data_IF_791871384183
#
_entry.id   IF_791871384183
#
_cell.length_a   1.000
_cell.length_b   1.000
_cell.length_c   1.000
_cell.angle_alpha   90.00
_cell.angle_beta   90.00
_cell.angle_gamma   90.00
#
_symmetry.space_group_name_H-M   'P 1'
#
loop_
_entity.id
_entity.type
_entity.pdbx_description
1 polymer ?
#
# COMPACT_ATOMS: atom_id res chain seq x y z
N UNK A 1 3.51 -19.11 -10.06
CA UNK A 1 3.16 -17.69 -9.64
C UNK A 1 3.60 -16.40 -10.44
N UNK A 2 2.95 -15.58 -11.24
CA UNK A 2 3.58 -14.63 -11.85
C UNK A 2 3.42 -13.22 -11.19
N UNK A 3 4.85 -12.59 -11.29
CA UNK A 3 4.57 -11.13 -10.87
C UNK A 3 3.60 -10.50 -10.81
N UNK A 4 3.24 -10.41 -12.07
CA UNK A 4 1.48 -9.70 -12.15
C UNK A 4 0.57 -10.04 -11.27
N UNK A 5 0.49 -11.15 -10.34
CA UNK A 5 -0.57 -11.70 -9.39
C UNK A 5 0.14 -11.09 -7.87
N UNK A 6 1.46 -11.00 -7.72
CA UNK A 6 2.12 -10.52 -6.54
C UNK A 6 1.39 -8.94 -6.38
N UNK A 7 1.94 -8.24 -7.63
CA UNK A 7 1.14 -7.07 -7.72
C UNK A 7 0.11 -6.67 -7.58
N UNK A 8 -0.78 -7.66 -8.12
CA UNK A 8 -2.77 -7.28 -7.97
C UNK A 8 -2.75 -7.31 -6.50
N UNK A 9 -1.98 -8.64 -5.69
CA UNK A 9 -2.14 -8.73 -4.04
C UNK A 9 -1.58 -7.48 -3.34
N UNK A 10 -0.69 -6.96 -3.66
CA UNK A 10 -0.22 -5.72 -3.12
C UNK A 10 -0.98 -4.66 -3.59
N UNK A 11 -1.65 -4.26 -4.44
CA UNK A 11 -2.45 -3.02 -4.84
C UNK A 11 -3.58 -3.36 -4.63
N UNK A 12 -4.80 -4.53 -4.32
CA UNK A 12 -5.28 -5.06 -3.66
C UNK A 12 -5.22 -4.00 -2.01
N UNK A 13 -3.90 -4.83 -1.07
CA UNK A 13 -3.55 -4.48 0.45
C UNK A 13 -3.13 -3.25 0.42
N UNK A 14 -2.93 -2.29 -0.69
CA UNK A 14 -2.76 -1.02 -0.59
C UNK A 14 -3.88 -0.38 -0.67
N UNK A 15 -5.36 -0.83 -1.46
CA UNK A 15 -6.55 0.08 -1.76
C UNK A 15 -7.11 -0.32 -0.29
N UNK A 16 -7.01 -1.34 -0.01
CA UNK A 16 -7.64 -1.66 1.55
C UNK A 16 -7.75 -0.79 2.15
N UNK A 17 -5.61 -0.78 2.76
CA UNK A 17 -5.33 0.50 3.87
C UNK A 17 -5.97 1.78 3.73
N UNK A 18 -5.73 2.46 2.09
CA UNK A 18 -6.23 3.65 1.75
C UNK A 18 -8.38 3.66 2.37
N UNK A 19 -8.58 2.81 2.14
CA UNK A 19 -9.88 2.79 2.41
C UNK A 19 -9.85 2.66 4.20
N UNK A 20 -9.18 2.50 4.91
CA UNK A 20 -9.33 2.03 6.13
C UNK A 20 -8.73 3.52 6.85
N UNK A 21 -7.75 3.84 5.99
CA UNK A 21 -6.93 5.36 6.84
C UNK A 21 -8.38 6.20 6.49
N UNK A 22 -8.79 6.36 5.01
CA UNK A 22 -10.45 7.27 4.73
C UNK A 22 -11.12 7.36 6.10
N UNK A 23 -11.91 5.93 6.21
CA UNK A 23 -12.78 5.85 6.88
C UNK A 23 -12.24 6.12 8.46
N UNK A 24 -11.23 5.71 9.15
CA UNK A 24 -10.81 6.36 10.47
C UNK A 24 -10.67 8.34 10.41
N UNK A 25 -10.20 8.60 9.41
CA UNK A 25 -9.99 10.10 9.50
C UNK A 25 -11.32 11.03 9.20
N UNK A 26 -12.63 10.09 8.65
CA UNK A 26 -14.07 10.78 8.56
C UNK A 26 -14.23 10.72 10.03
N UNK A 27 -13.76 9.65 10.90
CA UNK A 27 -14.52 9.51 12.57
C UNK A 27 -14.14 10.75 13.21
N UNK A 28 -14.34 11.13 13.76
CA UNK A 28 -14.09 12.47 15.12
C UNK A 28 -13.45 12.05 16.04
N UNK A 29 -13.57 10.88 16.45
CA UNK A 29 -11.99 10.17 16.97
C UNK A 29 -11.28 9.10 16.28
N UNK A 30 -10.91 10.17 15.30
CA UNK A 30 -9.12 9.52 14.54
C UNK A 30 -8.33 9.47 15.39
N UNK A 31 -7.69 8.66 15.39
CA UNK A 31 -6.37 8.30 16.51
C UNK A 31 -4.85 8.24 15.14
N UNK A 32 -4.94 9.72 15.30
CA UNK A 32 -3.56 10.20 14.36
C UNK A 32 -2.19 9.31 14.51
N UNK A 33 -2.10 8.46 15.64
CA UNK A 33 -0.84 7.47 15.46
C UNK A 33 -1.26 6.22 14.47
N UNK A 34 -2.46 5.53 14.78
CA UNK A 34 -3.32 4.64 13.87
C UNK A 34 -2.99 5.17 12.50
N UNK A 35 -3.20 6.06 12.10
CA UNK A 35 -3.39 6.84 10.52
C UNK A 35 -1.84 6.72 10.67
N UNK A 36 -0.92 7.33 11.47
CA UNK A 36 0.48 7.67 10.48
C UNK A 36 0.83 6.34 10.54
N UNK A 37 0.89 5.22 11.13
CA UNK A 37 1.25 3.55 11.26
C UNK A 37 0.34 3.30 9.96
N UNK A 38 -0.73 3.39 9.20
CA UNK A 38 -1.71 2.68 8.48
C UNK A 38 -1.06 3.58 7.07
N UNK A 39 -0.26 4.99 7.03
CA UNK A 39 0.46 5.73 5.93
C UNK A 39 1.34 5.18 5.99
N UNK A 40 2.29 5.14 7.10
CA UNK A 40 3.58 4.07 6.96
C UNK A 40 3.99 2.99 5.95
N UNK A 41 3.02 2.35 6.30
CA UNK A 41 2.59 0.71 6.01
C UNK A 41 2.25 1.00 4.49
N UNK A 42 1.28 1.59 4.34
CA UNK A 42 1.04 2.21 2.83
C UNK A 42 2.14 2.56 1.90
N UNK A 43 2.72 3.26 2.16
CA UNK A 43 4.27 3.75 1.76
C UNK A 43 5.50 2.70 1.31
N UNK A 44 5.23 1.56 2.53
CA UNK A 44 5.96 0.79 2.36
C UNK A 44 4.96 -0.15 0.95
N UNK A 45 3.88 -0.54 0.76
CA UNK A 45 3.60 -1.39 -0.06
C UNK A 45 3.53 -0.44 -1.42
N UNK A 46 3.81 0.88 -0.95
CA UNK A 46 3.91 1.08 -2.98
C UNK A 46 5.29 1.30 -3.15
N UNK A 47 6.39 1.18 -2.20
CA UNK A 47 7.82 1.59 -2.23
C UNK A 47 7.80 -0.71 -2.98
N UNK A 48 7.48 -1.69 -2.24
CA UNK A 48 7.78 -3.28 -2.70
C UNK A 48 6.95 -2.81 -4.37
N UNK A 49 5.71 -2.20 -4.48
CA UNK A 49 4.94 -2.40 -5.87
C UNK A 49 5.93 -1.93 -6.99
N UNK A 50 6.95 -0.79 -6.49
CA UNK A 50 7.87 0.20 -7.06
C UNK A 50 9.17 -0.05 -7.53
N UNK A 51 9.44 -1.48 -6.18
CA UNK A 51 10.46 -2.17 -6.25
C UNK A 51 10.30 -3.68 -7.41
N UNK A 52 9.45 -4.22 -7.38
CA UNK A 52 8.85 -5.17 -8.30
C UNK A 52 8.82 -4.95 -9.54
N UNK A 53 7.99 -3.56 -10.02
CA UNK A 53 8.05 -2.78 -10.97
C UNK A 53 9.50 -2.58 -11.64
N UNK A 54 10.13 -2.17 -10.92
CA UNK A 54 11.76 -1.87 -11.10
C UNK A 54 12.50 -2.74 -11.62
N UNK A 55 12.24 -3.75 -10.65
CA UNK A 55 13.08 -5.43 -10.93
C UNK A 55 12.77 -6.12 -12.10
N UNK A 56 11.18 -6.11 -12.47
CA UNK A 56 10.94 -6.22 -13.77
C UNK A 56 11.60 -5.78 -14.85
N UNK A 57 12.23 -4.64 -14.70
CA UNK A 57 12.19 -3.90 -16.12
C UNK A 57 13.59 -3.25 -16.49
N UNK A 58 15.08 -3.60 -15.96
CA UNK A 58 16.24 -3.35 -15.75
C UNK A 58 17.04 -5.23 -16.03
N UNK A 59 16.92 -5.55 -17.24
CA UNK A 59 17.47 -6.18 -17.53
C UNK A 59 17.68 -6.20 -19.23
N UNK A 60 17.79 -5.56 -20.34
CA UNK A 60 18.81 -5.35 -21.52
C UNK A 60 19.14 -4.30 -22.05
#
# INVERSE_FOLDING_TARGET
>A
MTLAAHLAELSEKHRSLERKIKEELARPSADDGQISRWKLEKLKLKDEMAKLQGNGSTRH
#
